data_IF_978308232017
#
_entry.id   IF_978308232017
#
_cell.length_a   1.000
_cell.length_b   1.000
_cell.length_c   1.000
_cell.angle_alpha   90.00
_cell.angle_beta   90.00
_cell.angle_gamma   90.00
#
_symmetry.space_group_name_H-M   'P 1'
#
loop_
_entity.id
_entity.type
_entity.pdbx_description
1 polymer ?
#
# COMPACT_ATOMS: atom_id res chain seq x y z
N UNK A 1 -6.26 3.90 18.34
CA UNK A 1 -6.87 3.26 17.21
C UNK A 1 -6.83 3.26 15.70
N UNK A 2 -6.12 4.52 14.91
CA UNK A 2 -5.66 4.59 13.57
C UNK A 2 -5.42 3.04 12.98
N UNK A 3 -4.84 1.99 13.43
CA UNK A 3 -4.22 1.09 13.20
C UNK A 3 -5.07 -0.36 12.83
N UNK A 4 -6.47 -0.29 13.34
CA UNK A 4 -7.11 -1.00 13.15
C UNK A 4 -7.75 -1.23 11.83
N UNK A 5 -8.29 0.34 11.57
CA UNK A 5 -8.93 0.39 10.84
C UNK A 5 -8.12 0.09 8.89
N UNK A 6 -6.84 0.37 9.37
CA UNK A 6 -5.66 0.56 8.44
C UNK A 6 -5.35 -1.01 8.28
N UNK A 7 -5.20 -2.10 9.05
CA UNK A 7 -5.00 -3.46 8.76
C UNK A 7 -7.03 -4.19 7.94
N UNK A 8 -7.93 -3.31 8.10
CA UNK A 8 -9.18 -3.74 7.79
C UNK A 8 -9.20 -3.58 6.56
N UNK A 9 -8.95 -2.39 5.91
CA UNK A 9 -8.77 -1.92 4.52
C UNK A 9 -8.51 -2.82 3.41
N UNK A 10 -8.83 -3.56 2.74
CA UNK A 10 -8.61 -4.56 1.31
C UNK A 10 -9.16 -3.40 0.41
N UNK A 11 -7.99 -3.94 -0.86
CA UNK A 11 -7.63 -3.03 -2.15
C UNK A 11 -9.00 -4.25 -2.84
N UNK A 12 -10.38 -2.85 -3.41
CA UNK A 12 -11.27 -3.41 -4.18
C UNK A 12 -10.58 -3.66 -5.28
N UNK A 13 -11.45 -4.64 -6.20
CA UNK A 13 -10.49 -5.10 -7.80
C UNK A 13 -10.31 -4.25 -8.90
N UNK A 14 -11.16 -3.44 -8.36
CA UNK A 14 -11.61 -2.12 -9.80
C UNK A 14 -11.17 -1.07 -9.08
N UNK A 15 -10.07 -1.57 -7.84
CA UNK A 15 -9.20 0.35 -6.90
C UNK A 15 -8.06 0.21 -7.76
N UNK A 16 -7.56 1.28 -8.06
CA UNK A 16 -6.36 1.62 -8.44
C UNK A 16 -5.08 1.90 -6.90
N UNK A 17 -4.01 1.65 -7.16
CA UNK A 17 -2.97 1.13 -6.22
C UNK A 17 -2.98 2.60 -5.92
N UNK A 18 -3.46 3.59 -6.78
CA UNK A 18 -3.22 5.03 -6.03
C UNK A 18 -4.04 5.36 -5.16
N UNK A 19 -5.28 4.72 -5.29
CA UNK A 19 -6.65 5.48 -4.86
C UNK A 19 -6.64 4.45 -3.64
N UNK A 20 -6.29 3.45 -3.29
CA UNK A 20 -6.24 2.35 -2.26
C UNK A 20 -5.35 3.10 -1.42
N UNK A 21 -3.97 4.08 -1.98
CA UNK A 21 -3.08 4.26 -0.76
C UNK A 21 -3.59 6.14 -0.24
N UNK A 22 -4.28 6.37 -0.98
CA UNK A 22 -4.93 7.54 -0.35
C UNK A 22 -5.72 7.01 0.41
N UNK A 23 -6.95 5.99 0.30
CA UNK A 23 -7.41 5.67 1.32
C UNK A 23 -7.14 5.07 2.91
N UNK A 24 -5.36 4.72 2.73
CA UNK A 24 -4.77 4.20 3.66
C UNK A 24 -4.23 5.30 4.44
N UNK A 25 -3.98 6.47 3.59
CA UNK A 25 -3.40 8.05 3.89
C UNK A 25 -4.71 8.61 5.01
N UNK A 26 -5.83 8.55 3.93
CA UNK A 26 -7.16 9.02 5.12
C UNK A 26 -7.75 8.18 6.03
N UNK A 27 -7.49 7.36 6.06
CA UNK A 27 -7.79 6.60 7.42
C UNK A 27 -6.82 6.52 8.49
N UNK A 28 -5.66 7.92 8.50
CA UNK A 28 -5.14 7.80 9.40
C UNK A 28 -5.11 9.03 9.97
N UNK A 29 -5.98 10.03 9.77
CA UNK A 29 -6.53 11.13 10.00
C UNK A 29 -5.49 12.25 10.46
N UNK A 30 -5.92 12.68 11.57
CA UNK A 30 -4.58 13.61 12.39
C UNK A 30 -3.71 12.96 13.19
N UNK A 31 -3.91 11.68 12.63
CA UNK A 31 -2.97 10.59 13.61
C UNK A 31 -1.48 9.95 12.72
N UNK A 32 -0.75 10.07 12.62
CA UNK A 32 0.41 10.40 12.48
C UNK A 32 1.22 8.92 12.31
N UNK A 33 0.14 8.24 10.99
CA UNK A 33 0.62 6.48 11.27
C UNK A 33 1.73 6.46 10.24
N UNK A 34 2.56 5.70 11.10
CA UNK A 34 4.00 4.75 10.67
C UNK A 34 3.58 4.58 9.31
N UNK A 35 4.80 5.00 8.05
CA UNK A 35 5.27 4.56 6.84
C UNK A 35 4.97 2.87 6.73
N UNK A 36 5.78 2.26 8.20
CA UNK A 36 5.98 0.89 8.55
C UNK A 36 4.41 0.01 7.86
N UNK A 37 3.48 0.44 8.86
CA UNK A 37 2.40 0.28 8.84
C UNK A 37 1.37 0.14 7.76
N UNK A 38 1.31 1.51 6.82
CA UNK A 38 0.45 1.49 6.12
C UNK A 38 1.64 0.54 4.31
N UNK A 39 2.67 0.59 4.71
CA UNK A 39 3.80 -0.50 3.37
C UNK A 39 2.89 -2.04 3.85
N UNK A 40 2.96 -2.29 5.04
CA UNK A 40 2.05 -3.55 5.22
C UNK A 40 0.80 -4.06 5.36
N UNK A 41 0.45 -3.05 5.04
CA UNK A 41 -0.93 -3.39 4.65
C UNK A 41 -1.02 -3.46 2.59
N UNK A 42 -0.18 -2.64 2.49
CA UNK A 42 -0.10 -2.53 0.98
C UNK A 42 0.43 -3.92 0.97
N UNK A 43 1.60 -3.88 1.12
CA UNK A 43 2.21 -5.44 0.88
C UNK A 43 0.74 -6.74 1.27
N UNK A 44 0.33 -6.55 1.96
CA UNK A 44 -1.00 -7.31 2.40
C UNK A 44 -1.93 -7.68 0.94
N UNK A 45 -2.71 -6.57 0.56
CA UNK A 45 -3.39 -6.60 -0.39
C UNK A 45 -2.99 -6.70 -1.70
N UNK A 46 -1.40 -7.08 -1.92
CA UNK A 46 -1.12 -7.43 -3.35
C UNK A 46 -0.65 -9.12 -3.21
N UNK A 47 -0.98 -9.40 -4.74
CA UNK A 47 -0.72 -10.61 -4.79
C UNK A 47 0.39 -11.22 -4.85
N UNK A 48 0.65 -12.44 -4.74
CA UNK A 48 1.91 -12.57 -4.13
C UNK A 48 3.31 -12.49 -5.01
N UNK A 49 3.07 -12.36 -6.01
CA UNK A 49 4.00 -12.30 -7.19
C UNK A 49 4.21 -10.78 -7.26
N UNK A 50 3.23 -9.58 -7.32
CA UNK A 50 3.21 -8.44 -7.29
C UNK A 50 3.90 -7.82 -6.10
N UNK A 51 3.66 -8.89 -4.98
CA UNK A 51 4.42 -8.02 -3.53
C UNK A 51 5.89 -8.45 -4.10
N UNK A 52 6.42 -9.72 -4.41
CA UNK A 52 7.47 -10.01 -4.27
C UNK A 52 8.49 -9.14 -4.97
N UNK A 53 7.75 -8.70 -6.24
CA UNK A 53 8.60 -7.77 -7.17
C UNK A 53 8.70 -6.11 -6.44
N UNK A 54 7.81 -5.80 -6.33
CA UNK A 54 7.69 -4.38 -5.06
C UNK A 54 8.70 -4.45 -4.41
N UNK A 55 9.36 -5.83 -3.42
CA UNK A 55 10.24 -5.81 -2.00
C UNK A 55 11.60 -5.92 -2.89
N UNK A 56 11.31 -6.28 -4.17
CA UNK A 56 13.20 -6.49 -4.51
C UNK A 56 13.75 -4.73 -4.73
N UNK A 57 14.90 -4.89 -4.65
CA UNK A 57 15.84 -3.64 -4.68
C UNK A 57 15.31 -2.88 -5.68
N UNK A 58 15.36 -1.59 -5.87
CA UNK A 58 15.29 -0.42 -4.63
C UNK A 58 14.42 -0.87 -3.52
N UNK A 59 14.32 -1.21 -2.32
CA UNK A 59 13.14 -1.24 -1.51
C UNK A 59 12.15 0.13 -1.45
N UNK A 60 11.26 0.22 -1.40
CA UNK A 60 10.70 1.48 -1.61
C UNK A 60 10.59 1.55 0.34
N UNK A 61 11.23 2.61 0.60
CA UNK A 61 10.51 3.60 1.86
C UNK A 61 9.29 4.11 2.20
N UNK A 62 8.82 4.56 1.42
CA UNK A 62 7.71 5.15 1.35
C UNK A 62 6.21 4.20 0.88
N UNK A 63 5.16 4.77 1.13
CA UNK A 63 4.02 3.97 0.06
C UNK A 63 4.16 4.13 -0.80
N UNK A 64 4.02 5.54 -1.64
CA UNK A 64 3.86 6.53 -2.52
C UNK A 64 4.98 5.49 -3.40
N UNK A 65 6.01 5.42 -3.26
CA UNK A 65 7.19 4.60 -3.86
C UNK A 65 6.82 3.07 -3.74
N UNK A 66 6.32 2.49 -3.30
CA UNK A 66 5.77 0.85 -3.02
C UNK A 66 4.78 0.93 -4.08
N UNK A 67 3.66 2.14 -4.23
CA UNK A 67 2.77 2.03 -5.11
C UNK A 67 2.68 1.93 -6.56
N UNK A 68 4.02 3.49 -7.06
CA UNK A 68 4.41 4.00 -8.19
C UNK A 68 5.05 2.46 -8.65
N UNK A 69 5.64 1.84 -7.87
CA UNK A 69 6.54 0.59 -8.52
C UNK A 69 5.43 -0.89 -8.53
N UNK A 70 4.63 -0.86 -8.41
CA UNK A 70 3.05 -1.66 -8.22
C UNK A 70 2.66 -1.38 -9.24
N UNK A 71 2.23 -0.33 -9.29
CA UNK A 71 1.72 -0.05 -10.98
C UNK A 71 2.12 0.25 -11.89
N UNK A 72 3.81 0.27 -11.92
CA UNK A 72 4.63 0.08 -12.86
C UNK A 72 4.71 -1.43 -13.42
N UNK A 73 4.52 -2.80 -12.20
CA UNK A 73 4.17 -4.15 -12.58
C UNK A 73 3.03 -4.55 -13.43
N UNK A 74 2.14 -3.48 -13.01
CA UNK A 74 0.68 -4.16 -13.14
C UNK A 74 0.05 -3.35 -14.51
N UNK A 75 1.11 -2.72 -14.87
CA UNK A 75 0.91 -2.28 -16.37
C UNK A 75 0.83 -2.52 -17.45
N UNK A 76 2.01 -3.91 -17.62
CA UNK A 76 2.42 -4.71 -18.49
C UNK A 76 1.58 -5.98 -17.91
#
# INVERSE_FOLDING_TARGET
>A
MADWHVVQQRMMPDETNADFAAALRDLGGNNMIRERVLLAQFYHSLDRTTRLLVKQRPKPATLEKAVGKATEINAD
#
